data_IF_154728737691
#
_entry.id   IF_154728737691
#
_cell.length_a   1.000
_cell.length_b   1.000
_cell.length_c   1.000
_cell.angle_alpha   90.00
_cell.angle_beta   90.00
_cell.angle_gamma   90.00
#
_symmetry.space_group_name_H-M   'P 1'
#
loop_
_entity.id
_entity.type
_entity.pdbx_description
1 polymer ?
#
# COMPACT_ATOMS: atom_id res chain seq x y z
N UNK A 1 -0.24 19.94 -1.02
CA UNK A 1 0.41 18.69 -1.73
C UNK A 1 -0.84 17.93 -2.34
N UNK A 2 0.18 17.47 -3.61
CA UNK A 2 -0.02 16.38 -4.32
C UNK A 2 -0.11 14.85 -3.75
N UNK A 3 -0.88 13.89 -4.66
CA UNK A 3 -0.70 12.68 -4.36
C UNK A 3 0.92 12.15 -4.44
N UNK A 4 1.70 12.96 -5.47
CA UNK A 4 3.18 12.17 -5.29
C UNK A 4 3.86 12.97 -4.20
N UNK A 5 3.36 14.15 -3.97
CA UNK A 5 4.54 14.70 -2.55
C UNK A 5 4.32 13.91 -1.64
N UNK A 6 2.71 13.40 -1.47
CA UNK A 6 2.51 12.62 -0.16
C UNK A 6 3.38 11.84 -0.10
N UNK A 7 3.35 10.81 -1.45
CA UNK A 7 4.30 9.57 -1.10
C UNK A 7 5.74 9.64 -0.96
N UNK A 8 6.40 10.70 -1.80
CA UNK A 8 7.77 11.25 -1.73
C UNK A 8 7.64 11.79 0.18
N UNK A 9 7.31 12.55 0.46
CA UNK A 9 7.24 12.66 2.25
C UNK A 9 7.06 11.64 2.83
N UNK A 10 6.66 10.58 2.74
CA UNK A 10 6.83 8.83 2.98
C UNK A 10 8.09 8.62 2.93
N UNK A 11 8.54 8.26 1.56
CA UNK A 11 9.74 7.76 1.25
C UNK A 11 10.70 8.24 1.81
N UNK A 12 11.09 9.38 2.12
CA UNK A 12 12.08 10.73 2.38
C UNK A 12 12.03 10.31 4.02
N UNK A 13 10.98 10.05 4.56
CA UNK A 13 10.92 9.36 5.89
C UNK A 13 12.04 8.43 6.65
N UNK A 14 11.96 7.77 5.53
CA UNK A 14 12.69 6.28 5.45
C UNK A 14 13.82 6.16 4.71
N UNK A 15 14.41 7.34 4.46
CA UNK A 15 15.40 7.64 3.10
C UNK A 15 15.87 6.47 2.27
N UNK A 16 14.56 6.74 1.72
CA UNK A 16 14.24 5.95 0.31
C UNK A 16 14.73 6.57 -0.86
N UNK A 17 15.01 5.78 -1.61
CA UNK A 17 15.29 6.55 -3.20
C UNK A 17 14.58 6.30 -4.23
N UNK A 18 14.12 7.30 -5.02
CA UNK A 18 13.34 7.43 -6.34
C UNK A 18 13.69 5.92 -6.75
N UNK A 19 13.28 5.14 -7.43
CA UNK A 19 13.33 4.11 -8.43
C UNK A 19 13.65 4.85 -9.64
N UNK A 20 14.45 4.56 -10.41
CA UNK A 20 14.43 4.92 -11.91
C UNK A 20 13.00 4.10 -12.73
N UNK A 21 12.59 5.52 -13.09
CA UNK A 21 11.47 4.75 -14.42
C UNK A 21 12.32 4.57 -15.65
N UNK A 22 12.47 2.95 -15.71
CA UNK A 22 12.64 2.55 -17.06
C UNK A 22 11.74 2.01 -17.55
N UNK A 23 10.50 2.23 -17.28
CA UNK A 23 8.97 2.32 -17.69
C UNK A 23 8.45 1.02 -16.95
N UNK A 24 9.30 0.19 -16.59
CA UNK A 24 8.43 -0.35 -15.46
C UNK A 24 7.54 -0.44 -13.90
N UNK A 25 7.71 0.99 -13.57
CA UNK A 25 7.09 1.31 -12.93
C UNK A 25 6.61 2.99 -12.75
N UNK A 26 5.08 3.12 -12.51
CA UNK A 26 4.71 3.98 -12.57
C UNK A 26 5.11 4.81 -11.22
N UNK A 27 5.47 4.67 -10.20
CA UNK A 27 5.83 5.30 -8.88
C UNK A 27 6.60 3.92 -8.12
N UNK A 28 7.49 4.24 -7.49
CA UNK A 28 8.29 3.42 -6.53
C UNK A 28 9.57 4.55 -5.78
N UNK A 29 10.04 3.87 -4.78
CA UNK A 29 11.16 4.04 -3.90
C UNK A 29 11.57 3.21 -2.93
N UNK A 30 12.96 2.86 -2.80
CA UNK A 30 13.57 1.73 -2.12
C UNK A 30 14.73 2.25 -1.74
N UNK A 31 15.51 0.81 -0.91
CA UNK A 31 16.90 1.25 -0.35
C UNK A 31 17.44 -0.36 -0.92
N UNK A 32 18.62 -0.60 -0.59
CA UNK A 32 19.15 -1.97 -1.11
C UNK A 32 18.37 -3.34 -1.37
N UNK A 33 17.93 -2.85 0.19
CA UNK A 33 17.45 -3.92 1.03
C UNK A 33 15.72 -4.29 0.52
N UNK A 34 15.21 -3.21 0.59
CA UNK A 34 13.68 -2.85 0.57
C UNK A 34 13.09 -1.89 -0.61
N UNK A 35 12.24 -2.11 -1.34
CA UNK A 35 11.51 -1.39 -1.99
C UNK A 35 10.53 -1.69 -2.83
N UNK A 36 9.34 -0.56 -2.66
CA UNK A 36 8.27 -0.50 -3.33
C UNK A 36 7.48 0.61 -3.71
N UNK A 37 6.53 -0.50 -5.06
CA UNK A 37 6.59 0.01 -6.27
C UNK A 37 4.68 0.14 -6.66
N UNK A 38 4.43 0.40 -7.61
CA UNK A 38 2.70 0.70 -8.38
C UNK A 38 3.37 0.56 -9.74
N UNK A 39 2.57 -0.77 -10.20
CA UNK A 39 2.76 -1.02 -11.83
C UNK A 39 1.47 -1.30 -11.90
N UNK A 40 1.27 -0.73 -13.39
CA UNK A 40 0.25 -1.32 -14.22
C UNK A 40 0.10 -3.15 -14.55
N UNK A 41 -0.72 -3.40 -14.72
CA UNK A 41 -1.21 -4.99 -15.05
C UNK A 41 -2.48 -4.76 -15.87
N UNK A 42 -2.44 -6.00 -16.56
CA UNK A 42 -3.37 -6.25 -17.47
C UNK A 42 -5.47 -5.81 -17.10
N UNK A 43 -5.25 -5.76 -15.78
CA UNK A 43 -6.88 -6.20 -14.80
C UNK A 43 -6.75 -4.41 -14.19
N UNK A 44 -5.61 -3.99 -14.13
CA UNK A 44 -5.14 -2.55 -13.12
C UNK A 44 -3.83 -2.32 -12.83
N UNK A 45 -3.95 -2.36 -11.45
CA UNK A 45 -2.63 -1.88 -10.71
C UNK A 45 -2.07 -2.69 -9.92
N UNK A 46 -0.90 -2.69 -9.63
CA UNK A 46 -0.45 -3.84 -8.20
C UNK A 46 0.53 -3.35 -7.73
N UNK A 47 0.49 -3.17 -6.10
CA UNK A 47 1.38 -2.32 -5.10
C UNK A 47 2.60 -3.71 -5.62
N UNK A 48 3.07 -3.71 -5.46
CA UNK A 48 4.48 -4.60 -5.20
C UNK A 48 5.70 -3.93 -4.27
N UNK A 49 6.05 -5.02 -3.83
CA UNK A 49 7.19 -5.36 -2.57
C UNK A 49 8.36 -5.81 -3.27
N UNK A 50 10.06 -5.20 -3.15
CA UNK A 50 11.16 -5.80 -3.50
C UNK A 50 11.94 -6.45 -2.07
N UNK A 51 12.07 -7.68 -1.58
CA UNK A 51 13.04 -7.98 -0.74
C UNK A 51 14.20 -8.68 -1.36
N UNK A 52 15.45 -8.20 -1.38
CA UNK A 52 16.81 -8.51 -1.55
C UNK A 52 16.59 -9.08 -3.48
N UNK A 53 16.60 -8.01 -3.77
CA UNK A 53 16.51 -8.24 -5.37
C UNK A 53 14.91 -9.10 -5.93
N UNK A 54 14.38 -9.43 -5.25
CA UNK A 54 13.07 -10.32 -5.82
C UNK A 54 11.95 -9.65 -5.47
N UNK A 55 10.89 -9.67 -6.49
CA UNK A 55 10.04 -8.69 -6.50
C UNK A 55 8.35 -9.59 -5.91
N UNK A 56 7.28 -9.12 -5.34
CA UNK A 56 6.42 -9.80 -5.21
C UNK A 56 5.46 -8.66 -4.93
N UNK A 57 4.12 -8.95 -5.83
CA UNK A 57 3.08 -8.67 -5.97
C UNK A 57 2.65 -8.28 -4.41
N UNK A 58 1.64 -7.47 -3.60
CA UNK A 58 1.40 -7.56 -2.11
C UNK A 58 0.02 -7.20 -2.25
N UNK A 59 -0.68 -6.35 -3.14
CA UNK A 59 -1.93 -6.21 -3.71
C UNK A 59 -2.14 -5.62 -5.14
N UNK A 60 -3.45 -5.73 -5.28
CA UNK A 60 -4.38 -5.66 -6.63
C UNK A 60 -5.21 -5.12 -6.84
N UNK A 61 -5.25 -3.57 -8.14
CA UNK A 61 -6.88 -2.66 -7.31
C UNK A 61 -6.81 -2.48 -8.61
N UNK A 62 -8.21 -2.12 -8.97
CA UNK A 62 -8.44 -1.49 -10.04
C UNK A 62 -8.43 -0.10 -10.53
N UNK A 63 -8.20 0.64 -9.30
CA UNK A 63 -7.89 1.77 -9.12
C UNK A 63 -6.58 2.42 -8.98
N UNK A 64 -5.96 3.33 -9.88
CA UNK A 64 -4.61 4.02 -9.23
C UNK A 64 -5.02 4.67 -7.76
N UNK A 65 -5.99 5.39 -7.70
CA UNK A 65 -5.83 6.10 -6.66
C UNK A 65 -5.26 5.15 -4.82
N UNK A 66 -6.51 3.81 -5.09
CA UNK A 66 -6.25 2.89 -4.18
C UNK A 66 -4.76 2.05 -3.99
N UNK A 67 -4.45 2.03 -5.40
CA UNK A 67 -2.82 1.55 -5.17
C UNK A 67 -1.94 2.84 -4.72
N UNK A 68 -2.51 3.68 -4.70
CA UNK A 68 -1.48 5.18 -4.26
C UNK A 68 -1.98 5.22 -2.19
N UNK A 69 -3.13 4.56 -1.83
CA UNK A 69 -3.45 4.85 -0.27
C UNK A 69 -2.94 4.15 -0.04
N UNK A 70 -3.05 2.25 -0.94
CA UNK A 70 -2.40 1.33 0.20
C UNK A 70 -0.82 1.40 0.01
N UNK A 71 -0.38 2.03 -0.80
CA UNK A 71 1.81 2.44 -0.83
C UNK A 71 1.93 3.25 0.25
N UNK A 72 0.66 4.40 0.41
CA UNK A 72 0.98 4.73 1.92
C UNK A 72 1.09 4.50 3.19
N UNK A 73 -0.03 3.26 2.91
CA UNK A 73 -0.07 2.73 3.87
C UNK A 73 1.36 1.84 4.71
N UNK A 74 1.68 1.15 3.24
CA UNK A 74 2.74 0.53 2.98
C UNK A 74 3.97 1.08 3.95
N UNK A 75 4.53 2.11 3.28
CA UNK A 75 5.80 3.08 3.86
C UNK A 75 5.24 3.79 5.14
N UNK A 76 4.01 4.10 5.63
CA UNK A 76 3.71 5.25 6.87
C UNK A 76 4.03 3.45 7.78
N UNK A 77 3.47 2.58 7.88
CA UNK A 77 3.70 1.09 8.98
C UNK A 77 5.01 0.88 8.59
N UNK A 78 6.17 1.10 8.41
CA UNK A 78 7.55 0.61 8.18
C UNK A 78 8.23 1.47 9.19
N UNK A 79 7.69 3.07 8.80
CA UNK A 79 8.09 4.13 9.71
C UNK A 79 7.87 4.14 10.99
N UNK A 80 6.59 4.50 11.11
CA UNK A 80 5.83 3.78 12.52
C UNK A 80 6.66 2.67 13.38
N UNK A 81 6.83 1.71 12.54
CA UNK A 81 7.60 0.34 13.20
C UNK A 81 9.01 0.69 13.87
N UNK A 82 9.48 1.25 12.89
CA UNK A 82 11.10 1.69 13.22
C UNK A 82 11.17 2.70 14.79
N UNK A 83 10.13 3.61 14.98
CA UNK A 83 9.22 4.64 16.34
C UNK A 83 8.66 3.85 17.04
N UNK A 84 8.32 2.50 16.89
CA UNK A 84 8.17 1.67 17.77
C UNK A 84 6.57 2.33 18.48
N UNK A 85 6.00 3.08 17.11
CA UNK A 85 4.43 3.36 17.43
C UNK A 85 3.13 2.48 17.39
N UNK A 86 3.14 1.57 16.48
CA UNK A 86 2.79 0.23 16.64
C UNK A 86 2.10 0.50 14.83
N UNK A 87 0.37 0.01 14.64
CA UNK A 87 0.30 -0.46 13.89
C UNK A 87 -1.25 0.67 14.57
N UNK A 88 -1.91 1.63 13.42
CA UNK A 88 -2.65 2.02 13.81
C UNK A 88 -4.29 1.53 13.55
N UNK A 89 -4.05 0.60 12.43
CA UNK A 89 -5.49 -0.23 12.26
C UNK A 89 -5.84 -1.09 13.36
N UNK A 90 -7.49 -1.19 13.36
CA UNK A 90 -7.27 -2.22 14.54
C UNK A 90 -6.88 -3.45 14.22
N UNK A 91 -7.17 -4.35 15.15
CA UNK A 91 -6.78 -6.01 14.77
C UNK A 91 -7.90 -6.42 13.95
N UNK A 92 -8.98 -6.50 14.05
CA UNK A 92 -10.09 -6.64 13.23
C UNK A 92 -10.40 -6.09 11.70
N UNK A 93 -11.19 -6.24 10.64
CA UNK A 93 -11.60 -5.68 9.13
C UNK A 93 -12.43 -4.65 10.11
N UNK A 94 -12.49 -3.34 9.07
CA UNK A 94 -13.67 -2.80 9.38
C UNK A 94 -14.82 -3.32 9.30
N UNK A 95 -16.17 -2.46 9.59
CA UNK A 95 -17.59 -2.82 9.59
C UNK A 95 -17.50 -3.08 8.33
N UNK A 96 -19.19 -3.42 8.00
CA UNK A 96 -19.72 -3.55 6.26
C UNK A 96 -18.41 -4.21 5.48
N UNK A 97 -17.42 -4.79 6.31
CA UNK A 97 -16.49 -5.68 4.62
C UNK A 97 -16.36 -6.96 5.02
N UNK A 98 -16.29 -7.84 4.09
CA UNK A 98 -15.85 -9.39 3.58
C UNK A 98 -14.64 -9.39 2.82
N UNK A 99 -13.53 -10.32 4.05
CA UNK A 99 -12.28 -10.72 3.61
C UNK A 99 -12.55 -11.85 3.46
N UNK A 100 -12.42 -12.51 2.36
CA UNK A 100 -12.85 -14.12 1.55
C UNK A 100 -10.92 -14.39 1.31
N UNK A 101 -10.85 -15.24 2.53
CA UNK A 101 -9.23 -16.20 1.91
C UNK A 101 -9.49 -17.18 0.43
N UNK A 102 -9.14 -17.18 -0.21
CA UNK A 102 -8.50 -17.92 -1.59
C UNK A 102 -7.15 -18.49 -1.64
N UNK A 103 -7.13 -19.31 -2.77
CA UNK A 103 -5.45 -20.30 -2.77
C UNK A 103 -4.09 -18.82 -3.11
N UNK A 104 -4.47 -17.85 -3.54
CA UNK A 104 -3.63 -16.93 -3.95
C UNK A 104 -3.69 -15.61 -2.75
N UNK A 105 -4.77 -15.90 -1.49
CA UNK A 105 -4.34 -14.45 -0.91
C UNK A 105 -5.66 -14.31 0.02
N UNK A 106 -5.97 -13.05 0.09
CA UNK A 106 -7.66 -12.30 0.03
C UNK A 106 -8.08 -11.65 -0.72
N UNK A 107 -9.11 -11.94 -0.77
CA UNK A 107 -10.35 -10.72 -1.69
C UNK A 107 -10.92 -10.07 -0.41
N UNK A 108 -10.97 -8.67 -0.68
CA UNK A 108 -11.64 -7.66 -0.08
C UNK A 108 -12.45 -6.75 -0.69
N UNK A 109 -13.74 -6.82 -0.33
CA UNK A 109 -14.56 -6.36 -0.37
C UNK A 109 -15.32 -5.42 0.30
N UNK A 110 -15.30 -3.76 0.32
CA UNK A 110 -15.75 -3.02 1.31
C UNK A 110 -16.22 -1.51 0.93
N UNK A 111 -17.58 -1.42 1.05
CA UNK A 111 -17.70 0.16 0.27
C UNK A 111 -17.90 0.37 -0.53
N UNK A 112 -18.21 -1.19 -1.54
CA UNK A 112 -18.28 -0.94 -3.19
C UNK A 112 -17.12 -0.68 -3.38
N UNK A 113 -16.06 -1.24 -2.94
CA UNK A 113 -14.22 -1.25 -3.44
C UNK A 113 -13.94 -2.90 -3.45
N UNK A 114 -13.15 -3.00 -4.19
CA UNK A 114 -12.76 -4.16 -4.44
C UNK A 114 -11.30 -4.38 -4.38
N UNK A 115 -10.34 -5.52 -3.99
CA UNK A 115 -8.80 -5.73 -4.19
C UNK A 115 -8.66 -6.94 -3.37
N UNK A 116 -7.52 -7.30 -4.10
CA UNK A 116 -6.89 -8.73 -3.67
C UNK A 116 -5.16 -8.57 -2.42
N UNK A 117 -5.00 -9.15 -2.24
CA UNK A 117 -4.27 -9.20 -1.23
C UNK A 117 -3.34 -10.50 -0.76
N UNK A 118 -1.93 -10.72 -0.73
CA UNK A 118 -1.07 -11.83 -0.69
C UNK A 118 -1.37 -12.35 1.28
N UNK A 119 -1.33 -10.92 2.08
CA UNK A 119 -1.49 -11.50 2.87
C UNK A 119 -2.70 -10.34 3.86
N UNK A 120 -3.15 -11.66 5.20
CA UNK A 120 -4.58 -10.84 5.96
C UNK A 120 -4.20 -9.55 6.39
N UNK A 121 -3.25 -9.05 6.66
CA UNK A 121 -2.97 -8.15 7.63
C UNK A 121 -3.02 -6.74 6.58
N UNK A 122 -2.74 -7.06 5.76
CA UNK A 122 -2.33 -6.06 4.41
C UNK A 122 -4.22 -5.89 3.50
N UNK A 123 -4.48 -6.61 3.79
CA UNK A 123 -6.25 -6.69 3.46
C UNK A 123 -7.20 -6.19 4.50
N UNK A 124 -6.83 -6.30 5.79
CA UNK A 124 -7.15 -5.65 6.96
C UNK A 124 -6.96 -4.56 7.29
N UNK A 125 -5.38 -3.63 6.86
CA UNK A 125 -5.61 -2.48 6.58
C UNK A 125 -6.26 -1.84 5.51
N UNK A 126 -6.40 -2.50 4.48
CA UNK A 126 -6.98 -1.72 3.30
C UNK A 126 -8.39 -1.42 3.35
N UNK A 127 -9.31 -2.13 4.50
CA UNK A 127 -10.52 -2.06 4.65
C UNK A 127 -10.68 -0.93 5.36
N UNK A 128 -9.68 -0.04 6.08
CA UNK A 128 -9.95 1.45 6.90
C UNK A 128 -9.82 2.60 5.70
N UNK A 129 -8.92 2.25 4.79
CA UNK A 129 -8.79 3.51 3.63
C UNK A 129 -9.39 3.18 2.52
N UNK A 130 -10.10 2.24 2.16
CA UNK A 130 -10.43 1.68 0.93
C UNK A 130 -11.64 2.82 1.00
N UNK A 131 -11.67 3.38 -0.40
CA UNK A 131 -12.83 5.02 -1.04
C UNK A 131 -12.47 6.64 -0.49
N UNK A 132 -11.11 6.20 0.70
CA UNK A 132 -10.36 7.57 0.62
C UNK A 132 -9.42 7.75 0.20
N UNK A 133 -9.88 9.61 -0.61
CA UNK A 133 -8.33 9.64 -1.46
C UNK A 133 -6.98 10.05 -0.33
N UNK A 134 -6.25 10.14 -0.86
CA UNK A 134 -4.48 10.46 -0.54
C UNK A 134 -4.19 11.27 0.33
N UNK A 135 -4.65 12.26 0.24
CA UNK A 135 -5.01 13.28 1.81
C UNK A 135 -5.32 12.87 2.50
N UNK A 136 -6.45 12.55 2.70
CA UNK A 136 -7.41 11.53 3.87
C UNK A 136 -6.55 10.63 4.54
N UNK A 137 -6.42 9.58 3.74
CA UNK A 137 -5.43 8.47 4.09
C UNK A 137 -4.11 9.12 4.86
N UNK A 138 -3.36 9.81 4.49
CA UNK A 138 -2.56 10.94 4.85
C UNK A 138 -2.86 10.89 6.28
N UNK A 139 -3.35 11.98 6.69
CA UNK A 139 -3.86 13.01 7.44
C UNK A 139 -4.18 11.46 8.70
N UNK A 140 -4.71 10.06 8.58
CA UNK A 140 -4.60 8.87 9.52
C UNK A 140 -3.56 8.32 9.67
N UNK A 141 -2.50 8.21 8.87
CA UNK A 141 -1.15 7.64 8.88
C UNK A 141 -0.41 8.63 10.19
N UNK A 142 -0.44 10.10 9.93
CA UNK A 142 -0.16 10.66 11.17
C UNK A 142 -0.41 10.28 12.51
N UNK A 143 -1.53 9.93 12.57
CA UNK A 143 -1.69 10.00 13.88
C UNK A 143 -1.14 8.89 15.49
#
# INVERSE_FOLDING_TARGET
>A
MDDAGILASWADRLSYLALTKDGSFLVGWGDLETAFAIREAPAGFTVDKQSRGQWATLARFSSLSEAKAFLAVCLASIWRADRGLGDIFPAEPAPDTTVTRTDQGYDVETRGHRASFRQRTDAKRYTYVAGHGLQRVNALLMQ
#
